data_IF_246825849769
#
_entry.id   IF_246825849769
#
_cell.length_a   1.000
_cell.length_b   1.000
_cell.length_c   1.000
_cell.angle_alpha   90.00
_cell.angle_beta   90.00
_cell.angle_gamma   90.00
#
_symmetry.space_group_name_H-M   'P 1'
#
loop_
_entity.id
_entity.type
_entity.pdbx_description
1 polymer ?
#
# COMPACT_ATOMS: atom_id res chain seq x y z
N UNK A 1 -22.88 38.41 -1.85
CA UNK A 1 -22.86 39.81 -2.65
C UNK A 1 -22.15 39.67 -3.88
N UNK A 2 -23.65 39.80 -5.05
CA UNK A 2 -22.92 39.65 -6.41
C UNK A 2 -21.93 38.83 -7.13
N UNK A 3 -21.92 37.38 -8.08
CA UNK A 3 -21.71 37.38 -9.30
C UNK A 3 -20.91 38.52 -10.25
N UNK A 4 -20.70 37.50 -11.17
CA UNK A 4 -19.80 38.04 -11.95
C UNK A 4 -19.78 37.02 -12.73
N UNK A 5 -21.06 37.17 -14.02
CA UNK A 5 -20.86 36.11 -15.26
C UNK A 5 -20.68 37.63 -16.23
N UNK A 6 -19.45 37.36 -17.32
CA UNK A 6 -20.02 37.95 -18.65
C UNK A 6 -18.81 37.69 -19.44
N UNK A 7 -19.04 37.35 -20.52
CA UNK A 7 -18.47 36.97 -22.24
C UNK A 7 -18.46 38.33 -22.97
N UNK A 8 -17.52 37.76 -24.07
CA UNK A 8 -17.64 38.78 -25.06
C UNK A 8 -17.08 40.48 -25.72
N UNK A 9 -16.04 40.25 -26.57
CA UNK A 9 -16.08 41.40 -27.63
C UNK A 9 -15.52 40.87 -28.53
N UNK A 10 -16.18 41.18 -29.98
CA UNK A 10 -15.60 40.84 -31.21
C UNK A 10 -15.44 42.02 -31.72
N UNK A 11 -14.42 41.57 -33.36
CA UNK A 11 -13.93 42.67 -34.67
C UNK A 11 -12.64 43.55 -34.51
N UNK A 12 -11.61 43.64 -35.06
CA UNK A 12 -11.86 43.95 -36.62
C UNK A 12 -10.95 43.44 -37.69
N UNK A 13 -10.94 42.76 -38.81
CA UNK A 13 -9.77 42.22 -40.11
C UNK A 13 -9.02 43.58 -40.79
N UNK A 14 -8.33 43.16 -41.13
CA UNK A 14 -7.53 44.02 -42.18
C UNK A 14 -6.81 42.96 -43.51
N UNK A 15 -6.76 43.37 -44.32
CA UNK A 15 -6.71 42.39 -45.96
C UNK A 15 -4.79 43.20 -46.29
N UNK A 16 -4.65 42.23 -46.73
CA UNK A 16 -3.15 42.51 -48.13
C UNK A 16 -3.06 41.27 -48.92
N UNK A 17 -3.02 41.65 -50.21
CA UNK A 17 -3.47 40.44 -51.34
C UNK A 17 -1.95 40.59 -52.48
N UNK A 18 -1.75 39.40 -52.78
CA UNK A 18 -1.32 39.16 -53.99
C UNK A 18 -1.02 37.56 -54.20
N UNK A 19 -0.90 36.89 -55.31
CA UNK A 19 -1.03 36.82 -56.82
C UNK A 19 -0.19 36.21 -57.02
N UNK A 20 -0.25 34.45 -57.57
CA UNK A 20 0.93 33.76 -58.77
C UNK A 20 0.64 32.39 -58.51
N UNK A 21 -0.06 31.45 -59.18
CA UNK A 21 -0.08 31.08 -60.80
C UNK A 21 -0.20 30.00 -60.65
N UNK A 22 -1.44 29.71 -61.89
CA UNK A 22 -1.45 28.53 -62.02
C UNK A 22 -0.90 27.13 -62.58
N UNK A 23 -0.81 25.46 -62.03
CA UNK A 23 -0.38 24.34 -63.05
C UNK A 23 -1.18 23.38 -62.83
N UNK A 24 -1.98 23.10 -63.55
CA UNK A 24 -2.99 21.60 -63.22
C UNK A 24 -1.78 20.52 -63.82
N UNK A 25 -2.15 19.37 -62.66
CA UNK A 25 -1.66 17.93 -63.72
C UNK A 25 -2.74 17.03 -62.64
N UNK A 26 -3.83 16.19 -62.82
CA UNK A 26 -4.11 14.79 -61.97
C UNK A 26 -3.35 14.14 -62.93
N UNK A 27 -2.54 13.16 -62.01
CA UNK A 27 -1.70 11.73 -62.60
C UNK A 27 -2.48 10.84 -61.18
N UNK A 28 -3.47 10.11 -61.80
CA UNK A 28 -3.55 8.77 -61.18
C UNK A 28 -2.65 7.76 -60.91
N UNK A 29 -1.76 7.45 -59.67
CA UNK A 29 -1.12 6.15 -59.76
C UNK A 29 -0.62 6.44 -57.83
N UNK A 30 -0.76 4.98 -57.90
CA UNK A 30 -1.56 4.64 -56.59
C UNK A 30 0.42 4.51 -55.88
N UNK A 31 0.81 4.76 -54.48
CA UNK A 31 1.72 4.55 -53.30
C UNK A 31 1.14 4.55 -52.23
N UNK A 32 1.11 3.07 -51.41
CA UNK A 32 0.57 3.61 -50.01
C UNK A 32 1.73 4.29 -49.34
N UNK A 33 0.98 4.57 -48.40
CA UNK A 33 1.24 5.95 -47.05
C UNK A 33 0.75 5.53 -45.90
N UNK A 34 1.33 4.71 -44.86
CA UNK A 34 1.32 4.09 -43.70
C UNK A 34 0.99 5.21 -43.26
N UNK A 35 -0.85 4.59 -42.52
CA UNK A 35 -1.52 5.21 -41.57
C UNK A 35 -0.98 3.87 -40.48
N UNK A 36 0.06 4.24 -39.99
CA UNK A 36 0.54 3.91 -38.60
C UNK A 36 -0.98 4.02 -37.40
N UNK A 37 -2.31 3.31 -37.45
CA UNK A 37 -3.39 3.55 -36.47
C UNK A 37 -2.56 2.47 -35.34
N UNK A 38 -1.50 2.95 -34.70
CA UNK A 38 -1.33 2.28 -33.51
C UNK A 38 -2.38 2.29 -32.71
N UNK A 39 -3.59 1.02 -32.78
CA UNK A 39 -4.24 0.61 -31.67
C UNK A 39 -3.14 0.56 -30.26
N UNK A 40 -3.91 1.42 -29.21
CA UNK A 40 -2.93 0.96 -28.00
C UNK A 40 -3.29 -0.25 -27.49
N UNK A 41 -2.78 -1.29 -27.78
CA UNK A 41 -2.59 -2.49 -27.51
C UNK A 41 -2.80 -2.11 -26.18
N UNK A 42 -3.81 -2.78 -25.25
CA UNK A 42 -3.72 -3.19 -23.92
C UNK A 42 -2.87 -4.47 -23.62
N UNK A 43 -1.87 -4.19 -23.73
CA UNK A 43 -0.65 -5.19 -23.27
C UNK A 43 -0.75 -5.02 -21.72
N UNK A 44 -1.36 -5.48 -20.93
CA UNK A 44 -1.68 -6.46 -19.68
C UNK A 44 -0.26 -6.99 -19.58
N UNK A 45 0.43 -5.80 -18.83
CA UNK A 45 1.46 -6.94 -17.30
C UNK A 45 1.16 -8.06 -17.37
N UNK A 46 0.81 -9.29 -17.65
CA UNK A 46 1.06 -10.51 -16.79
C UNK A 46 1.54 -10.16 -16.25
N UNK A 47 1.52 -9.63 -14.42
CA UNK A 47 2.30 -10.16 -13.26
C UNK A 47 2.76 -11.40 -13.05
N UNK A 48 3.81 -11.52 -13.30
CA UNK A 48 4.36 -13.05 -12.91
C UNK A 48 4.04 -13.19 -11.76
N UNK A 49 3.32 -14.98 -12.58
CA UNK A 49 2.61 -15.02 -11.38
C UNK A 49 2.88 -15.76 -9.93
N UNK A 50 2.83 -14.79 -9.13
CA UNK A 50 3.78 -15.12 -7.83
C UNK A 50 3.05 -15.99 -6.92
N UNK A 51 3.74 -17.07 -6.18
CA UNK A 51 3.50 -18.14 -5.51
C UNK A 51 2.82 -17.83 -4.31
N UNK A 52 1.71 -17.59 -4.23
CA UNK A 52 1.00 -17.46 -2.70
C UNK A 52 1.25 -17.86 -1.47
N UNK A 53 1.96 -17.69 -0.33
CA UNK A 53 1.95 -18.06 0.90
C UNK A 53 0.66 -18.14 1.39
N UNK A 54 0.26 -19.64 1.92
CA UNK A 54 -0.71 -19.47 3.03
C UNK A 54 -0.79 -18.93 4.68
N UNK A 55 -1.74 -18.75 4.84
CA UNK A 55 -1.62 -17.45 5.79
C UNK A 55 -2.37 -18.20 6.96
N UNK A 56 -3.37 -19.50 7.05
CA UNK A 56 -4.20 -20.50 7.99
C UNK A 56 -2.97 -20.86 8.91
N UNK A 57 -2.21 -21.48 8.56
CA UNK A 57 -0.99 -21.48 9.33
C UNK A 57 -0.49 -21.05 10.77
N UNK A 58 -0.85 -19.53 10.69
CA UNK A 58 -0.45 -19.11 11.51
C UNK A 58 -1.72 -17.87 12.24
N UNK A 59 -2.79 -18.68 12.03
CA UNK A 59 -4.32 -18.56 12.98
C UNK A 59 -3.62 -19.08 14.49
N UNK A 60 -4.46 -18.30 15.33
CA UNK A 60 -4.33 -18.93 16.90
C UNK A 60 -5.20 -20.12 17.15
N UNK A 61 -5.05 -21.35 17.61
CA UNK A 61 -5.47 -22.49 17.55
C UNK A 61 -5.20 -22.73 19.54
N UNK A 62 -6.51 -22.92 20.41
CA UNK A 62 -7.01 -23.19 21.56
C UNK A 62 -6.52 -25.13 21.31
N UNK A 63 -5.20 -25.08 21.81
CA UNK A 63 -5.02 -26.26 22.30
C UNK A 63 -5.58 -27.05 23.70
N UNK A 64 -5.51 -28.35 23.66
CA UNK A 64 -6.13 -29.10 25.06
C UNK A 64 -5.21 -30.32 25.36
N UNK A 65 -4.73 -30.07 27.11
CA UNK A 65 -4.65 -31.29 27.47
C UNK A 65 -4.87 -32.76 27.25
N UNK A 66 -4.33 -33.53 27.88
CA UNK A 66 -4.33 -34.61 27.81
C UNK A 66 -6.41 -35.19 28.62
N UNK A 67 -6.85 -34.69 29.35
CA UNK A 67 -7.84 -34.58 30.12
C UNK A 67 -9.03 -33.45 29.03
N UNK A 68 -8.92 -33.35 27.82
CA UNK A 68 -9.43 -32.14 27.04
C UNK A 68 -10.12 -30.99 27.88
N UNK A 69 -8.86 -30.64 28.24
CA UNK A 69 -9.15 -29.23 29.30
C UNK A 69 -8.45 -27.99 28.15
N UNK A 70 -8.81 -26.95 28.52
CA UNK A 70 -8.28 -25.90 27.12
C UNK A 70 -7.26 -25.33 27.34
N UNK A 71 -5.89 -25.38 27.39
CA UNK A 71 -4.36 -24.73 28.00
C UNK A 71 -4.46 -23.45 27.58
N UNK A 72 -4.37 -22.38 28.65
CA UNK A 72 -3.82 -20.98 28.06
C UNK A 72 -3.46 -20.44 26.84
N UNK A 73 -3.93 -19.40 25.99
CA UNK A 73 -3.07 -19.51 25.24
C UNK A 73 -1.90 -18.51 25.43
N UNK A 74 -0.93 -18.21 25.62
CA UNK A 74 0.16 -17.66 25.88
C UNK A 74 0.59 -16.69 24.50
N UNK A 75 0.45 -15.18 24.63
CA UNK A 75 0.92 -14.70 23.48
C UNK A 75 2.60 -14.51 23.93
N UNK A 76 3.12 -14.80 22.35
CA UNK A 76 4.81 -14.16 22.35
C UNK A 76 5.01 -13.31 21.82
N UNK A 77 6.34 -12.81 22.34
CA UNK A 77 6.78 -11.29 22.66
C UNK A 77 7.02 -10.51 20.88
N UNK A 78 6.97 -9.53 21.13
CA UNK A 78 7.20 -8.69 19.73
C UNK A 78 8.69 -8.77 19.31
N UNK A 79 8.38 -9.58 18.34
CA UNK A 79 10.29 -10.10 17.92
C UNK A 79 11.26 -8.33 17.65
N UNK A 80 10.06 -7.67 17.10
CA UNK A 80 11.03 -5.72 16.67
C UNK A 80 11.57 -5.37 18.34
N UNK A 81 10.55 -5.38 19.35
CA UNK A 81 11.03 -5.26 20.70
C UNK A 81 12.58 -5.31 21.42
N UNK A 82 12.56 -6.88 20.86
CA UNK A 82 13.06 -7.60 21.82
C UNK A 82 14.82 -7.04 21.96
N UNK A 83 15.45 -6.50 20.40
CA UNK A 83 16.48 -6.51 20.25
C UNK A 83 16.70 -4.77 20.86
N UNK A 84 17.08 -4.02 21.72
CA UNK A 84 17.28 -2.87 22.08
C UNK A 84 18.67 -2.71 21.58
N UNK A 85 18.91 -1.50 21.02
CA UNK A 85 20.15 -0.72 19.98
C UNK A 85 20.21 0.42 20.85
N UNK A 86 21.41 0.74 21.25
CA UNK A 86 22.24 1.96 21.29
C UNK A 86 22.51 3.06 19.80
N UNK A 87 20.92 3.97 20.49
CA UNK A 87 21.15 4.59 19.22
C UNK A 87 21.95 6.04 19.04
N UNK A 88 22.51 6.69 18.24
CA UNK A 88 23.09 8.31 18.31
C UNK A 88 22.18 9.05 19.56
N UNK A 89 22.29 10.12 19.60
CA UNK A 89 21.67 10.78 20.45
C UNK A 89 21.23 11.86 19.48
N UNK A 90 22.10 12.44 18.34
CA UNK A 90 22.34 13.41 17.37
C UNK A 90 20.90 12.68 16.25
N UNK A 91 20.93 11.38 16.19
CA UNK A 91 20.06 10.71 15.35
C UNK A 91 18.19 10.38 15.93
N UNK A 92 18.83 10.40 17.22
CA UNK A 92 17.53 10.69 18.07
C UNK A 92 16.84 12.25 17.86
N UNK A 93 17.36 12.63 18.10
CA UNK A 93 16.81 14.02 18.19
C UNK A 93 16.19 14.75 16.55
N UNK A 94 16.73 14.71 15.70
CA UNK A 94 16.71 14.33 14.18
C UNK A 94 15.20 14.18 13.76
N UNK A 95 15.63 12.74 14.66
CA UNK A 95 14.11 11.94 14.19
C UNK A 95 12.89 12.72 14.87
N UNK A 96 13.05 13.23 16.09
CA UNK A 96 11.86 13.69 16.67
C UNK A 96 11.75 14.90 15.88
N UNK A 97 12.30 15.83 15.52
CA UNK A 97 12.31 16.95 14.59
C UNK A 97 11.66 16.74 13.68
N UNK A 98 12.39 15.40 13.01
CA UNK A 98 11.39 15.01 11.61
C UNK A 98 10.08 14.92 12.21
N UNK A 99 9.48 13.74 12.41
CA UNK A 99 8.19 13.57 13.06
C UNK A 99 7.33 15.07 13.73
N UNK A 100 8.44 16.26 14.40
CA UNK A 100 7.38 17.28 14.69
C UNK A 100 6.98 18.10 13.47
N UNK A 101 8.08 18.36 12.27
CA UNK A 101 7.84 18.74 10.83
C UNK A 101 6.51 18.10 10.45
N UNK A 102 6.86 16.92 10.42
CA UNK A 102 5.23 16.47 9.70
C UNK A 102 3.94 16.59 9.95
N UNK A 103 4.09 16.40 11.14
CA UNK A 103 2.83 16.69 12.07
C UNK A 103 2.56 17.87 11.73
N UNK A 104 3.00 19.41 11.66
CA UNK A 104 2.68 20.39 11.02
C UNK A 104 2.95 20.71 9.56
N UNK A 105 3.01 19.62 8.61
CA UNK A 105 2.89 19.56 7.67
C UNK A 105 3.82 19.98 6.94
N UNK A 106 4.80 20.28 7.50
CA UNK A 106 5.90 20.46 6.46
C UNK A 106 6.99 19.09 6.50
N UNK A 107 6.29 18.52 5.00
CA UNK A 107 7.20 17.39 4.88
C UNK A 107 9.02 17.41 4.56
N UNK A 108 8.81 18.80 3.43
CA UNK A 108 10.25 19.04 3.04
C UNK A 108 10.88 18.92 4.38
N UNK A 109 11.13 19.43 5.76
CA UNK A 109 11.93 19.64 6.40
C UNK A 109 11.87 18.44 7.22
N UNK A 110 10.81 17.52 7.14
CA UNK A 110 10.92 16.40 7.28
C UNK A 110 11.77 15.04 6.56
N UNK A 111 11.48 15.55 5.52
CA UNK A 111 12.44 14.87 4.53
C UNK A 111 13.54 14.96 4.57
N UNK A 112 14.64 16.24 4.66
CA UNK A 112 15.80 16.72 4.91
C UNK A 112 16.11 16.17 6.45
N UNK A 113 15.33 15.81 7.42
CA UNK A 113 15.90 15.65 8.55
C UNK A 113 16.61 14.29 8.55
N UNK A 114 15.50 13.62 8.10
CA UNK A 114 15.27 11.87 7.86
C UNK A 114 16.65 11.72 6.88
N UNK A 115 16.91 12.26 5.62
CA UNK A 115 18.19 12.05 4.78
C UNK A 115 19.50 12.70 5.49
N UNK A 116 19.67 13.18 6.17
CA UNK A 116 20.48 13.54 7.28
C UNK A 116 20.79 12.09 8.13
N UNK A 117 19.95 11.38 8.66
CA UNK A 117 19.93 10.35 9.64
C UNK A 117 20.61 9.21 8.75
N UNK A 118 19.82 9.35 7.56
CA UNK A 118 20.41 8.06 6.60
C UNK A 118 21.86 7.76 6.25
N UNK A 119 22.18 9.39 6.13
CA UNK A 119 23.31 9.38 5.84
C UNK A 119 24.92 8.72 7.00
N UNK A 120 24.65 9.40 8.11
CA UNK A 120 25.09 9.71 9.08
C UNK A 120 25.29 7.94 9.99
N UNK A 121 23.97 7.61 9.78
CA UNK A 121 23.25 6.10 10.56
C UNK A 121 22.87 5.65 9.55
N UNK A 122 23.62 4.92 8.69
CA UNK A 122 22.93 4.44 7.36
C UNK A 122 21.93 2.88 7.80
N UNK A 123 22.15 2.04 9.28
CA UNK A 123 21.92 0.88 9.86
C UNK A 123 20.69 0.99 10.63
N UNK A 124 20.14 2.23 10.35
CA UNK A 124 18.55 2.31 10.87
C UNK A 124 17.53 2.58 9.92
N UNK A 125 16.49 1.43 10.58
CA UNK A 125 15.75 1.36 9.73
C UNK A 125 14.23 2.10 9.75
N UNK A 126 13.99 3.30 11.03
CA UNK A 126 13.04 3.81 11.16
C UNK A 126 12.71 5.26 10.74
N UNK A 127 14.03 6.15 9.70
CA UNK A 127 13.96 7.17 9.01
C UNK A 127 13.54 6.73 7.44
N UNK A 128 14.01 4.69 7.31
CA UNK A 128 13.03 4.60 6.04
C UNK A 128 11.84 4.69 6.07
N UNK A 129 11.31 4.26 7.04
CA UNK A 129 9.88 3.78 8.01
C UNK A 129 9.06 5.15 7.21
N UNK A 130 9.64 6.14 8.14
CA UNK A 130 8.89 7.40 8.18
C UNK A 130 9.22 8.42 6.61
N UNK A 131 10.12 7.86 6.19
CA UNK A 131 10.03 8.36 4.37
C UNK A 131 8.79 7.54 4.04
N UNK A 132 8.96 6.34 3.85
CA UNK A 132 7.72 5.63 3.39
C UNK A 132 6.34 6.10 3.81
N UNK A 133 6.02 6.71 5.30
CA UNK A 133 4.90 7.17 5.24
C UNK A 133 4.57 8.58 4.94
N UNK A 134 5.78 9.12 4.46
CA UNK A 134 5.40 10.84 3.97
C UNK A 134 5.13 10.43 2.29
N UNK A 135 5.71 9.63 1.89
CA UNK A 135 5.56 9.55 0.77
C UNK A 135 4.05 8.43 0.27
N UNK A 136 3.34 7.75 1.34
CA UNK A 136 2.55 7.26 0.94
C UNK A 136 1.32 8.06 1.08
N UNK A 137 1.09 9.65 2.21
CA UNK A 137 0.66 10.53 2.28
C UNK A 137 0.55 11.58 1.04
N UNK A 138 1.18 11.34 0.48
CA UNK A 138 1.47 12.10 -1.14
C UNK A 138 1.22 11.37 -2.18
N UNK A 139 0.42 10.53 -1.75
CA UNK A 139 0.22 9.24 -2.86
C UNK A 139 1.11 8.91 -3.89
N UNK A 140 2.57 8.90 -3.49
CA UNK A 140 3.82 8.31 -4.43
C UNK A 140 4.06 6.87 -3.62
N UNK A 141 2.83 6.20 -4.30
CA UNK A 141 2.94 4.56 -4.25
C UNK A 141 3.76 3.83 -4.13
N UNK A 142 4.65 4.08 -5.32
CA UNK A 142 6.06 3.41 -5.81
C UNK A 142 7.40 3.57 -4.77
N UNK A 143 7.64 5.05 -4.23
CA UNK A 143 8.38 5.62 -3.83
C UNK A 143 8.23 5.04 -2.19
N UNK A 144 6.85 5.12 -1.92
CA UNK A 144 6.93 4.73 -0.35
C UNK A 144 6.86 3.61 -0.55
N UNK A 145 6.88 2.47 -1.31
CA UNK A 145 7.36 0.89 -1.80
C UNK A 145 9.00 0.90 -1.41
N UNK A 146 9.32 1.75 -1.95
CA UNK A 146 11.08 1.55 -2.19
C UNK A 146 11.53 1.89 -0.65
N UNK A 147 10.91 2.80 -0.18
CA UNK A 147 11.66 3.21 1.43
C UNK A 147 10.72 2.28 2.45
N UNK A 148 9.75 1.33 2.46
CA UNK A 148 9.44 0.72 3.34
C UNK A 148 10.21 -0.73 3.12
N UNK A 149 10.49 -1.28 1.87
CA UNK A 149 11.61 -2.13 1.52
C UNK A 149 12.66 -1.97 1.96
N UNK A 150 13.19 -0.78 2.08
CA UNK A 150 14.65 -0.63 2.22
C UNK A 150 14.95 -0.33 3.67
N UNK A 151 13.87 -0.07 4.54
CA UNK A 151 13.74 -0.07 6.01
C UNK A 151 13.84 -1.38 6.78
N UNK A 152 12.86 -2.66 5.59
CA UNK A 152 13.04 -3.82 5.96
C UNK A 152 14.65 -4.74 5.63
N UNK A 153 14.82 -4.00 4.98
CA UNK A 153 16.13 -4.70 4.41
C UNK A 153 17.25 -4.37 5.79
N UNK A 154 17.12 -3.46 6.45
CA UNK A 154 17.96 -2.77 7.32
C UNK A 154 17.56 -4.00 8.59
N UNK A 155 16.20 -3.71 8.70
CA UNK A 155 15.82 -4.56 10.12
C UNK A 155 14.60 -5.57 9.50
N UNK A 156 14.96 -6.45 9.35
CA UNK A 156 13.65 -7.59 8.83
C UNK A 156 12.54 -8.15 9.66
N UNK A 157 12.76 -7.95 11.02
CA UNK A 157 12.12 -8.16 12.17
C UNK A 157 10.84 -7.39 12.78
N UNK A 158 10.61 -5.87 11.65
CA UNK A 158 9.89 -5.23 12.11
C UNK A 158 8.66 -5.31 11.31
N UNK A 159 7.60 -6.09 12.19
CA UNK A 159 6.29 -6.79 11.26
C UNK A 159 5.57 -5.43 10.84
N UNK A 160 5.33 -3.77 11.76
CA UNK A 160 4.63 -2.93 11.49
C UNK A 160 5.16 -2.73 9.57
N UNK A 161 6.58 -2.03 9.67
CA UNK A 161 7.35 -2.09 8.13
C UNK A 161 6.11 -3.16 7.06
N UNK A 162 5.97 -4.35 7.45
CA UNK A 162 5.15 -5.33 6.34
C UNK A 162 3.78 -4.96 6.61
N UNK A 163 3.50 -4.58 7.79
CA UNK A 163 1.90 -4.27 7.24
C UNK A 163 1.71 -2.75 6.34
N UNK A 164 2.27 -1.80 6.93
CA UNK A 164 2.74 -0.81 6.19
C UNK A 164 2.95 -0.99 4.26
N UNK A 165 3.81 -1.52 4.33
CA UNK A 165 4.18 -1.99 2.77
C UNK A 165 3.16 -2.75 2.24
N UNK A 166 2.47 -3.76 2.93
CA UNK A 166 1.27 -4.30 2.57
C UNK A 166 -0.14 -3.64 1.93
N UNK A 167 -0.27 -2.47 2.92
CA UNK A 167 -1.04 -1.69 2.43
C UNK A 167 -0.72 -0.41 0.98
N UNK A 168 0.38 -0.13 0.58
CA UNK A 168 0.26 0.31 -0.17
C UNK A 168 0.78 -0.75 -1.47
N UNK A 169 0.61 -1.84 -1.73
CA UNK A 169 0.71 -2.45 -2.63
C UNK A 169 -0.68 -2.97 -2.59
N UNK A 170 -1.69 -3.02 -1.96
CA UNK A 170 -3.06 -3.45 -1.97
C UNK A 170 -3.52 -1.90 -2.40
N UNK A 171 -3.06 -0.74 -1.92
CA UNK A 171 -3.33 0.62 -2.95
C UNK A 171 -2.99 0.88 -4.62
N UNK A 172 -1.74 -0.33 -4.75
CA UNK A 172 -1.70 -0.74 -6.18
C UNK A 172 -2.13 -1.48 -6.97
N UNK A 173 -3.15 -2.25 -6.17
CA UNK A 173 -3.67 -3.70 -6.79
C UNK A 173 -2.95 -4.65 -6.94
N UNK A 174 -1.80 -4.54 -6.20
CA UNK A 174 -0.86 -5.99 -6.42
C UNK A 174 -1.11 -6.95 -5.08
N UNK A 175 -2.55 -7.76 -5.03
CA UNK A 175 -3.33 -7.88 -3.90
C UNK A 175 -2.10 -9.34 -3.60
N UNK A 176 -2.31 -10.11 -4.42
CA UNK A 176 -1.11 -11.01 -4.29
C UNK A 176 -0.16 -11.18 -3.51
N UNK A 177 0.84 -10.08 -3.55
CA UNK A 177 1.82 -9.33 -3.22
C UNK A 177 1.41 -9.44 -1.27
N UNK A 178 0.70 -8.66 -1.46
CA UNK A 178 -0.04 -8.09 0.25
C UNK A 178 -0.34 -9.27 0.93
N UNK A 179 -0.35 -10.08 0.26
CA UNK A 179 -1.13 -11.48 0.88
C UNK A 179 0.51 -11.92 1.31
N UNK A 180 1.22 -12.14 0.55
CA UNK A 180 2.73 -12.63 0.51
C UNK A 180 3.55 -12.08 1.51
N UNK A 181 3.48 -10.52 1.62
CA UNK A 181 3.78 -9.55 2.42
C UNK A 181 3.22 -9.56 4.25
N UNK A 182 2.07 -9.49 4.23
CA UNK A 182 1.18 -9.76 5.50
C UNK A 182 2.02 -11.47 5.87
N UNK A 183 1.90 -12.42 4.90
CA UNK A 183 2.50 -14.14 5.57
C UNK A 183 3.66 -13.57 5.87
N UNK A 184 4.48 -13.06 5.36
CA UNK A 184 5.92 -12.89 5.98
C UNK A 184 5.94 -12.27 7.27
N UNK A 185 5.38 -11.14 7.79
CA UNK A 185 4.51 -10.45 9.12
C UNK A 185 4.22 -11.58 9.89
N UNK A 186 3.31 -12.54 9.64
CA UNK A 186 3.04 -13.37 10.37
C UNK A 186 3.90 -14.83 10.90
N UNK A 187 4.78 -14.92 9.76
CA UNK A 187 6.00 -15.38 9.68
C UNK A 187 6.84 -15.50 11.45
N UNK A 188 6.93 -13.82 11.30
CA UNK A 188 7.66 -13.69 12.60
C UNK A 188 7.06 -13.18 13.39
N UNK A 189 6.00 -12.87 13.62
CA UNK A 189 4.93 -13.07 14.79
C UNK A 189 3.82 -13.31 14.35
N UNK A 190 2.98 -14.73 14.75
CA UNK A 190 1.92 -14.87 14.51
C UNK A 190 0.84 -14.38 14.58
N UNK A 191 1.05 -14.08 16.35
CA UNK A 191 0.16 -12.74 17.11
C UNK A 191 -0.30 -11.49 16.72
N UNK A 192 0.05 -11.01 15.58
CA UNK A 192 0.48 -9.90 15.38
C UNK A 192 -0.68 -9.51 14.85
N UNK A 193 -1.54 -8.59 14.96
CA UNK A 193 -3.08 -8.60 15.51
C UNK A 193 -3.40 -7.89 14.35
N UNK A 194 -2.63 -6.62 13.92
CA UNK A 194 -2.53 -5.51 12.85
C UNK A 194 -2.35 -6.34 11.36
N UNK A 195 -0.90 -7.43 11.10
CA UNK A 195 -0.98 -8.32 10.22
C UNK A 195 -2.43 -8.84 9.53
N UNK A 196 -3.45 -9.67 10.55
CA UNK A 196 -4.57 -10.56 10.88
C UNK A 196 -5.58 -9.38 10.08
N UNK A 197 -5.57 -8.34 10.86
CA UNK A 197 -6.94 -7.21 10.88
C UNK A 197 -6.75 -7.03 8.94
N UNK A 198 -5.60 -6.75 8.48
CA UNK A 198 -4.89 -6.20 7.25
C UNK A 198 -5.68 -7.50 6.16
N UNK A 199 -4.95 -8.88 6.60
CA UNK A 199 -5.46 -10.22 6.04
C UNK A 199 -7.30 -10.06 5.66
N UNK A 200 -7.80 -9.65 6.67
CA UNK A 200 -8.92 -9.84 6.83
C UNK A 200 -10.21 -8.74 5.68
N UNK A 201 -9.12 -7.73 5.93
CA UNK A 201 -9.67 -6.50 4.84
C UNK A 201 -8.94 -6.61 3.31
N UNK A 202 -7.90 -7.53 3.25
CA UNK A 202 -7.59 -8.43 1.73
C UNK A 202 -8.52 -8.92 1.59
N UNK A 203 -8.88 -10.31 1.98
CA UNK A 203 -9.24 -11.57 1.47
C UNK A 203 -10.52 -11.32 1.34
N UNK A 204 -11.64 -10.23 2.34
CA UNK A 204 -13.38 -10.13 2.06
C UNK A 204 -13.06 -8.81 1.22
N UNK A 205 -12.48 -7.45 0.86
CA UNK A 205 -12.85 -6.70 -0.05
C UNK A 205 -11.81 -6.94 -1.16
N UNK A 206 -10.85 -7.04 -1.47
CA UNK A 206 -10.08 -7.25 -3.16
C UNK A 206 -10.20 -8.32 -3.37
N UNK A 207 -10.37 -9.87 -2.58
CA UNK A 207 -10.30 -11.20 -2.91
C UNK A 207 -11.25 -11.79 -2.99
N UNK A 208 -12.47 -11.45 -2.66
CA UNK A 208 -13.80 -11.96 -2.54
C UNK A 208 -13.58 -13.48 -1.65
N UNK A 209 -12.71 -13.71 -0.84
CA UNK A 209 -12.59 -14.67 0.48
C UNK A 209 -13.23 -14.76 1.42
N UNK A 210 -14.31 -14.66 1.66
CA UNK A 210 -15.10 -14.86 2.60
C UNK A 210 -14.76 -15.55 3.86
N UNK A 211 -14.46 -16.70 3.50
CA UNK A 211 -13.72 -17.32 4.94
C UNK A 211 -12.64 -17.61 5.29
N UNK A 212 -11.19 -17.06 4.26
CA UNK A 212 -10.30 -16.46 4.84
C UNK A 212 -10.61 -15.57 5.45
N UNK A 213 -11.04 -14.38 4.89
CA UNK A 213 -11.19 -13.08 5.94
C UNK A 213 -11.83 -13.39 7.32
N UNK A 214 -13.04 -14.00 7.62
CA UNK A 214 -13.55 -14.49 8.86
C UNK A 214 -12.52 -14.96 9.98
N UNK A 215 -11.70 -16.06 9.22
CA UNK A 215 -10.62 -16.76 9.80
C UNK A 215 -9.50 -15.49 10.75
N UNK A 216 -9.22 -14.72 9.72
CA UNK A 216 -8.29 -13.82 10.27
C UNK A 216 -8.85 -13.09 10.88
N UNK A 217 -10.08 -12.23 11.03
CA UNK A 217 -11.02 -11.37 11.65
C UNK A 217 -11.20 -12.04 12.86
N UNK A 218 -11.21 -13.14 12.94
CA UNK A 218 -11.41 -13.87 14.38
C UNK A 218 -10.25 -14.07 15.33
N UNK A 219 -9.25 -14.15 14.46
CA UNK A 219 -7.70 -14.04 15.23
C UNK A 219 -7.66 -12.68 15.63
N UNK A 220 -7.99 -12.00 15.06
CA UNK A 220 -7.82 -10.57 15.12
C UNK A 220 -8.58 -10.35 16.50
N UNK A 221 -9.88 -10.57 16.89
CA UNK A 221 -10.66 -10.12 17.76
C UNK A 221 -9.97 -11.02 18.92
N UNK A 222 -9.43 -12.21 18.89
CA UNK A 222 -9.04 -13.02 19.51
C UNK A 222 -7.84 -12.55 20.22
N UNK A 223 -6.32 -11.61 19.53
CA UNK A 223 -5.56 -11.52 20.24
C UNK A 223 -6.00 -9.53 21.13
N UNK A 224 -7.18 -8.80 20.37
CA UNK A 224 -6.98 -7.51 20.63
C UNK A 224 -8.19 -7.18 21.11
N UNK A 225 -8.93 -8.45 21.66
CA UNK A 225 -10.19 -8.10 22.14
C UNK A 225 -11.42 -7.78 20.74
N UNK A 226 -12.77 -7.79 21.78
CA UNK A 226 -13.79 -7.55 20.67
C UNK A 226 -13.61 -6.26 20.67
N UNK A 227 -14.29 -5.39 19.33
CA UNK A 227 -15.04 -3.63 18.92
C UNK A 227 -16.39 -4.04 18.62
N UNK A 228 -16.90 -2.60 18.74
CA UNK A 228 -18.28 -3.45 18.12
C UNK A 228 -17.80 -2.76 16.26
N UNK A 229 -16.73 -2.35 15.46
CA UNK A 229 -16.66 -2.06 14.30
C UNK A 229 -16.06 -3.84 13.71
N UNK A 230 -15.68 -4.03 14.35
CA UNK A 230 -15.00 -5.73 14.47
C UNK A 230 -16.55 -6.64 14.66
N UNK A 231 -16.98 -6.65 15.71
CA UNK A 231 -18.25 -7.57 15.82
C UNK A 231 -19.19 -7.33 14.66
N UNK A 232 -19.83 -6.18 14.47
CA UNK A 232 -20.51 -5.86 12.96
C UNK A 232 -19.54 -7.07 11.49
N UNK A 233 -18.56 -6.08 11.61
CA UNK A 233 -18.10 -6.89 10.67
C UNK A 233 -18.11 -8.33 10.48
N UNK A 234 -17.70 -8.95 11.55
CA UNK A 234 -17.31 -10.47 11.85
C UNK A 234 -18.93 -10.82 11.48
N UNK A 235 -20.04 -10.29 11.54
CA UNK A 235 -21.31 -11.04 11.64
C UNK A 235 -21.77 -11.04 10.28
N UNK A 236 -21.59 -9.55 8.95
CA UNK A 236 -21.75 -9.67 7.92
C UNK A 236 -21.08 -10.80 7.25
N UNK A 237 -19.77 -11.19 7.72
CA UNK A 237 -18.51 -12.24 7.22
C UNK A 237 -19.35 -13.54 7.44
N UNK A 238 -20.08 -13.86 8.52
CA UNK A 238 -20.75 -15.14 8.82
C UNK A 238 -22.07 -15.14 8.06
N UNK A 239 -22.93 -14.28 7.87
CA UNK A 239 -24.13 -14.26 6.88
C UNK A 239 -23.80 -14.68 5.55
N UNK A 240 -22.91 -13.51 5.02
CA UNK A 240 -22.34 -13.82 3.72
C UNK A 240 -21.66 -15.40 3.53
N UNK A 241 -21.05 -16.55 4.42
CA UNK A 241 -20.56 -17.93 4.44
C UNK A 241 -21.81 -18.42 4.13
N UNK A 242 -22.71 -18.19 5.43
CA UNK A 242 -23.66 -19.17 4.81
C UNK A 242 -24.85 -19.27 3.98
N UNK A 243 -25.18 -18.16 3.21
CA UNK A 243 -25.63 -17.46 1.71
C UNK A 243 -24.67 -18.40 1.00
N UNK A 244 -23.35 -18.46 1.36
CA UNK A 244 -22.21 -19.80 -0.20
C UNK A 244 -22.65 -21.01 0.09
N UNK A 245 -23.05 -21.60 1.23
CA UNK A 245 -23.14 -22.98 1.38
C UNK A 245 -24.86 -23.65 1.22
N UNK A 246 -25.41 -22.70 0.83
CA UNK A 246 -26.81 -23.10 1.10
C UNK A 246 -27.26 -23.52 -0.69
#
# INVERSE_FOLDING_TARGET
MKFFKHNMRFFTAIVGRSSIVFVASLLLLACASHHVSQSVDAEGIAEKKVALLATEQYLPVQIYDEKNQPIPYEITENPYLAHKRQVDKGSVLLFIEAQKAWRKEDSETAKQKLNVIIRNDDDLSGPWMMLGDIALAEKNYALAQQHYQQGLKINSNNVNGYTALARVQRLQGKYNRAQNTLAKALALWPDFPEAHYNLSILFDIYLNKTQQAQQHLNAYIFLEGENEESRQWLQQLNERALAEES
#
